data_IF_992615425692
#
_entry.id   IF_992615425692
#
_cell.length_a   1.000
_cell.length_b   1.000
_cell.length_c   1.000
_cell.angle_alpha   90.00
_cell.angle_beta   90.00
_cell.angle_gamma   90.00
#
_symmetry.space_group_name_H-M   'P 1'
#
loop_
_entity.id
_entity.type
_entity.pdbx_description
1 polymer ?
#
# COMPACT_ATOMS: atom_id res chain seq x y z
N UNK A 1 24.83 -14.30 -65.30
CA UNK A 1 24.81 -14.64 -64.11
C UNK A 1 23.93 -13.29 -63.06
N UNK A 2 23.08 -13.34 -62.79
CA UNK A 2 22.42 -12.73 -62.26
C UNK A 2 22.56 -11.59 -61.63
N UNK A 3 22.24 -10.50 -61.36
CA UNK A 3 21.82 -9.63 -60.07
C UNK A 3 21.06 -8.42 -60.88
N UNK A 4 19.88 -8.00 -60.37
CA UNK A 4 18.57 -6.87 -60.26
C UNK A 4 18.97 -6.27 -59.22
N UNK A 5 19.19 -4.90 -59.21
CA UNK A 5 18.64 -4.08 -58.34
C UNK A 5 18.43 -2.81 -58.67
N UNK A 6 17.61 -1.64 -59.16
CA UNK A 6 16.07 -1.19 -59.21
C UNK A 6 16.37 -0.14 -58.46
N UNK A 7 15.96 1.03 -59.89
CA UNK A 7 15.46 2.37 -59.70
C UNK A 7 15.21 2.90 -58.59
N UNK A 8 15.10 4.20 -57.91
CA UNK A 8 14.29 4.94 -57.10
C UNK A 8 14.17 5.85 -57.87
N UNK A 9 13.04 6.52 -58.45
CA UNK A 9 12.51 7.89 -59.10
C UNK A 9 12.35 9.08 -57.73
N UNK A 10 12.72 9.78 -57.62
CA UNK A 10 12.19 11.09 -56.57
C UNK A 10 11.32 11.38 -57.49
N UNK A 11 10.21 11.66 -57.01
CA UNK A 11 9.02 12.46 -57.91
C UNK A 11 8.57 13.46 -56.48
N UNK A 12 8.97 14.84 -57.02
CA UNK A 12 8.82 15.77 -56.11
C UNK A 12 7.19 16.55 -56.19
N UNK A 13 6.01 16.32 -55.47
CA UNK A 13 5.37 17.34 -55.81
C UNK A 13 4.33 17.54 -54.25
N UNK A 14 4.68 18.98 -54.03
CA UNK A 14 3.46 19.74 -54.28
C UNK A 14 2.16 19.45 -53.10
N UNK A 15 1.86 20.56 -52.13
CA UNK A 15 0.79 20.51 -52.19
C UNK A 15 0.52 21.49 -51.30
N UNK A 16 0.11 22.65 -51.02
CA UNK A 16 -0.26 24.15 -50.65
C UNK A 16 -1.59 24.01 -49.96
N UNK A 17 -1.25 24.14 -48.73
CA UNK A 17 -2.63 23.93 -47.47
C UNK A 17 -2.94 25.34 -46.29
N UNK A 18 -4.03 25.78 -46.73
CA UNK A 18 -4.09 27.21 -45.87
C UNK A 18 -4.59 27.05 -44.69
N UNK A 19 -4.72 28.12 -44.17
CA UNK A 19 -5.07 28.93 -42.43
C UNK A 19 -5.48 27.59 -41.68
N UNK A 20 -5.03 28.45 -40.60
CA UNK A 20 -5.92 28.82 -39.30
C UNK A 20 -5.73 29.54 -38.46
N UNK A 21 -5.69 31.05 -38.09
CA UNK A 21 -5.45 31.92 -36.53
C UNK A 21 -6.34 31.02 -35.47
N UNK A 22 -5.70 30.56 -34.28
CA UNK A 22 -6.05 30.12 -33.22
C UNK A 22 -5.53 31.06 -31.69
N UNK A 23 -6.54 31.40 -31.26
CA UNK A 23 -5.85 32.90 -30.23
C UNK A 23 -5.31 31.91 -29.24
N UNK A 24 -4.51 32.91 -28.78
CA UNK A 24 -3.58 32.33 -26.65
C UNK A 24 -4.86 32.63 -26.06
N UNK A 25 -5.56 31.49 -25.79
CA UNK A 25 -6.46 31.23 -24.48
C UNK A 25 -5.57 31.07 -23.18
N UNK A 26 -5.37 32.23 -22.51
CA UNK A 26 -3.80 32.26 -21.00
C UNK A 26 -5.18 31.35 -19.95
N UNK A 27 -5.30 29.93 -19.63
CA UNK A 27 -6.06 29.12 -18.37
C UNK A 27 -4.92 29.49 -17.46
N UNK A 28 -5.05 30.16 -16.71
CA UNK A 28 -4.80 30.01 -15.49
C UNK A 28 -4.66 28.36 -14.44
N UNK A 29 -4.34 27.94 -14.71
CA UNK A 29 -4.29 26.59 -13.51
C UNK A 29 -4.24 26.84 -12.39
N UNK A 30 -5.33 26.89 -11.69
CA UNK A 30 -5.77 26.62 -10.09
C UNK A 30 -5.36 25.34 -10.07
N UNK A 31 -3.87 25.14 -9.33
CA UNK A 31 -3.62 24.27 -8.97
C UNK A 31 -3.30 23.83 -7.34
N UNK A 32 -5.03 22.76 -7.41
CA UNK A 32 -5.09 22.10 -6.08
C UNK A 32 -4.40 21.98 -4.78
N UNK A 33 -3.69 22.83 -4.03
CA UNK A 33 -2.73 22.60 -3.13
C UNK A 33 -3.10 21.13 -3.10
N UNK A 34 -2.17 20.24 -2.97
CA UNK A 34 -2.89 18.87 -2.41
C UNK A 34 -2.29 18.96 -1.12
N UNK A 35 -3.03 18.99 -0.17
CA UNK A 35 -2.96 18.94 1.37
C UNK A 35 -1.95 17.39 1.20
N UNK A 36 -0.89 17.76 1.90
CA UNK A 36 -0.25 16.27 2.56
C UNK A 36 -0.82 16.18 3.64
N UNK A 37 -1.72 14.90 3.55
CA UNK A 37 -2.84 15.00 4.75
C UNK A 37 -1.35 14.20 5.57
N UNK A 38 -0.95 14.57 6.85
CA UNK A 38 -0.08 14.66 8.02
C UNK A 38 -0.31 12.71 8.14
N UNK A 39 0.04 11.54 7.55
CA UNK A 39 0.16 10.44 8.05
C UNK A 39 0.84 10.32 9.28
N UNK A 40 0.31 11.43 10.38
CA UNK A 40 0.77 10.86 11.76
C UNK A 40 -0.62 9.97 12.60
N UNK A 41 -1.23 9.20 11.69
CA UNK A 41 -2.28 7.93 12.24
C UNK A 41 -1.19 7.07 12.84
N UNK A 42 -0.71 7.40 14.04
CA UNK A 42 -0.27 6.28 14.75
C UNK A 42 -0.94 5.33 15.27
N UNK A 43 -1.33 4.45 14.76
CA UNK A 43 -1.96 3.28 14.64
C UNK A 43 -1.72 3.26 15.96
N UNK A 44 -3.22 2.99 17.23
CA UNK A 44 -3.00 2.88 18.20
C UNK A 44 -2.77 1.37 18.85
N UNK A 45 -1.44 1.07 18.69
CA UNK A 45 -0.75 -0.31 19.25
C UNK A 45 0.59 -0.84 18.10
N UNK A 46 0.79 0.04 17.10
CA UNK A 46 2.02 -0.59 16.73
C UNK A 46 2.93 -0.14 17.15
N UNK A 47 4.63 -0.65 17.38
CA UNK A 47 5.59 -0.47 17.36
C UNK A 47 6.70 -0.94 16.77
N UNK A 48 7.38 0.29 16.36
CA UNK A 48 9.06 -0.11 15.76
C UNK A 48 9.95 -0.55 16.47
N UNK A 49 10.70 -1.24 16.03
CA UNK A 49 12.10 -1.78 16.37
C UNK A 49 13.17 -2.24 15.24
N UNK A 50 14.00 -1.20 15.07
CA UNK A 50 15.73 -1.52 14.59
C UNK A 50 16.12 -2.58 14.87
N UNK A 51 16.74 -3.33 14.20
CA UNK A 51 17.14 -4.62 14.35
C UNK A 51 18.70 -4.91 13.13
N UNK A 52 19.00 -5.92 13.33
CA UNK A 52 19.88 -6.92 12.17
C UNK A 52 19.26 -8.26 11.99
N UNK A 53 18.98 -8.80 10.84
CA UNK A 53 18.81 -9.99 10.27
C UNK A 53 19.86 -11.10 10.84
N UNK A 54 19.94 -12.27 11.59
CA UNK A 54 20.73 -12.59 12.01
C UNK A 54 20.89 -14.43 11.27
N UNK A 55 19.67 -14.59 10.66
CA UNK A 55 19.36 -16.08 10.00
C UNK A 55 18.24 -16.03 9.23
N UNK A 56 18.38 -16.97 8.12
CA UNK A 56 17.69 -16.93 7.36
C UNK A 56 17.75 -18.87 7.32
N UNK A 57 16.53 -19.47 7.78
CA UNK A 57 16.11 -21.14 7.81
C UNK A 57 15.17 -21.62 7.63
N UNK A 58 15.22 -21.63 6.35
CA UNK A 58 13.72 -22.42 5.19
C UNK A 58 13.05 -21.05 5.11
N UNK A 59 13.12 -20.01 4.96
CA UNK A 59 12.43 -19.00 4.60
C UNK A 59 11.75 -18.28 6.10
N UNK A 60 12.48 -18.76 7.12
CA UNK A 60 11.94 -18.07 8.25
C UNK A 60 13.73 -17.33 8.55
N UNK A 61 13.07 -15.96 8.94
CA UNK A 61 14.37 -14.76 8.87
C UNK A 61 13.95 -14.31 10.89
N UNK A 62 15.23 -14.48 10.72
CA UNK A 62 15.50 -13.84 12.82
C UNK A 62 15.63 -12.64 12.61
N UNK A 63 15.10 -11.26 13.00
CA UNK A 63 15.67 -9.96 13.14
C UNK A 63 15.82 -9.81 14.91
N UNK A 64 17.14 -10.18 14.75
CA UNK A 64 18.20 -9.50 16.23
C UNK A 64 17.21 -7.64 16.45
N UNK A 65 17.19 -7.34 17.84
CA UNK A 65 17.03 -6.18 18.52
C UNK A 65 17.46 -6.22 19.54
N UNK A 66 17.65 -4.69 19.96
CA UNK A 66 17.84 -4.50 21.86
C UNK A 66 17.01 -5.12 22.46
N UNK A 67 15.81 -5.78 22.03
CA UNK A 67 14.74 -6.00 23.00
C UNK A 67 14.34 -7.10 22.80
N UNK A 68 14.97 -8.00 21.90
CA UNK A 68 14.76 -9.63 21.90
C UNK A 68 14.99 -9.90 20.29
N UNK A 69 14.69 -11.24 19.82
CA UNK A 69 14.81 -12.06 18.65
C UNK A 69 13.44 -11.87 18.48
N UNK A 70 13.46 -11.40 17.00
CA UNK A 70 11.56 -11.10 16.08
C UNK A 70 11.42 -12.44 14.79
N UNK A 71 10.77 -13.22 14.49
CA UNK A 71 10.65 -14.01 13.26
C UNK A 71 9.82 -13.33 12.26
N UNK A 72 10.13 -13.55 11.30
CA UNK A 72 9.15 -13.09 10.14
C UNK A 72 9.51 -14.19 8.92
N UNK A 73 8.37 -14.66 8.54
CA UNK A 73 8.21 -15.15 7.19
C UNK A 73 8.53 -14.81 5.74
N UNK A 74 9.34 -15.39 5.15
CA UNK A 74 9.77 -14.64 4.42
C UNK A 74 8.73 -14.38 2.80
N UNK A 75 7.10 -14.96 3.04
CA UNK A 75 6.53 -14.38 2.48
C UNK A 75 5.53 -13.12 2.84
N UNK A 76 5.80 -13.14 4.38
CA UNK A 76 5.04 -12.05 4.84
C UNK A 76 5.69 -10.75 4.28
N UNK A 77 7.34 -10.90 4.19
CA UNK A 77 8.47 -9.80 4.04
C UNK A 77 7.78 -9.15 2.38
N UNK A 78 7.75 -10.30 1.67
CA UNK A 78 7.48 -10.12 0.44
C UNK A 78 5.92 -9.47 -0.12
N UNK A 79 5.30 -9.51 0.77
CA UNK A 79 3.77 -9.04 1.06
C UNK A 79 3.69 -8.08 1.74
N UNK A 80 4.88 -7.33 2.66
CA UNK A 80 4.90 -5.84 2.74
C UNK A 80 5.46 -4.91 1.55
N UNK A 81 5.72 -5.58 0.29
CA UNK A 81 6.12 -4.83 -0.66
C UNK A 81 7.47 -4.41 -1.27
N UNK A 82 8.28 -5.04 -0.06
CA UNK A 82 9.61 -5.21 0.14
C UNK A 82 10.39 -5.87 -0.43
N UNK A 83 11.67 -5.46 -0.67
CA UNK A 83 12.52 -6.98 -0.97
C UNK A 83 12.96 -8.21 0.23
N UNK A 84 12.59 -9.50 0.18
CA UNK A 84 13.20 -10.21 0.84
C UNK A 84 14.30 -9.64 2.08
N UNK A 85 14.44 -9.38 3.07
CA UNK A 85 15.46 -8.83 4.38
C UNK A 85 16.97 -10.37 4.26
N UNK A 86 18.31 -10.25 3.78
CA UNK A 86 19.01 -10.78 3.90
C UNK A 86 20.37 -11.23 4.98
N UNK A 87 20.85 -11.77 5.40
CA UNK A 87 21.37 -12.19 6.58
C UNK A 87 22.30 -10.55 6.68
N UNK A 88 22.55 -9.83 7.64
CA UNK A 88 23.06 -8.93 7.66
C UNK A 88 22.52 -7.42 7.20
N UNK A 89 21.41 -7.69 6.87
CA UNK A 89 20.87 -6.73 6.57
C UNK A 89 20.14 -5.69 7.60
N UNK A 90 19.79 -4.49 8.01
CA UNK A 90 19.40 -3.53 9.24
C UNK A 90 18.12 -3.41 8.56
N UNK A 91 17.04 -3.43 9.42
CA UNK A 91 15.63 -3.46 9.06
C UNK A 91 15.37 -2.93 10.38
N UNK A 92 14.31 -2.22 10.04
CA UNK A 92 13.12 -1.80 10.98
C UNK A 92 11.78 -2.42 11.27
N UNK A 93 11.55 -3.16 12.29
CA UNK A 93 10.39 -4.04 12.12
C UNK A 93 9.36 -3.22 12.96
N UNK A 94 7.84 -3.37 12.05
CA UNK A 94 6.87 -2.94 13.14
C UNK A 94 6.07 -4.55 13.90
N UNK A 95 6.12 -4.19 15.05
CA UNK A 95 5.38 -5.03 15.76
C UNK A 95 3.76 -4.91 16.62
N UNK A 96 3.22 -5.75 16.70
CA UNK A 96 1.92 -6.04 16.92
C UNK A 96 1.60 -5.43 18.82
N UNK A 97 0.47 -5.76 19.70
CA UNK A 97 0.36 -5.85 20.91
C UNK A 97 0.49 -7.11 21.58
N UNK A 98 0.85 -8.26 20.22
CA UNK A 98 0.88 -9.49 21.09
C UNK A 98 3.01 -9.39 20.53
N UNK A 99 3.42 -8.27 20.03
CA UNK A 99 4.99 -8.44 19.87
C UNK A 99 5.03 -9.31 18.64
N UNK A 100 4.24 -9.63 17.72
CA UNK A 100 4.45 -10.32 16.49
C UNK A 100 4.79 -9.61 15.09
N UNK A 101 5.81 -9.57 14.39
CA UNK A 101 6.04 -8.78 13.27
C UNK A 101 5.46 -9.04 11.98
N UNK A 102 4.33 -7.38 11.98
CA UNK A 102 3.06 -7.33 11.47
C UNK A 102 3.73 -6.32 10.05
N UNK A 103 5.27 -5.94 10.04
CA UNK A 103 5.82 -4.65 8.61
C UNK A 103 7.08 -5.22 9.06
N UNK A 104 8.43 -5.27 8.06
CA UNK A 104 9.52 -4.92 8.30
C UNK A 104 10.21 -4.16 7.08
N UNK A 105 10.87 -2.89 7.17
CA UNK A 105 11.78 -2.27 6.19
C UNK A 105 12.94 -2.36 6.25
N UNK A 106 13.72 -1.97 5.00
CA UNK A 106 14.93 -1.49 5.31
C UNK A 106 15.08 -0.12 6.23
N UNK A 107 15.99 -0.39 6.90
CA UNK A 107 16.22 0.96 8.11
C UNK A 107 16.42 2.19 7.38
N UNK A 108 15.74 3.40 7.99
CA UNK A 108 15.30 4.30 7.72
C UNK A 108 14.09 4.62 6.49
N UNK A 109 13.72 3.78 6.11
CA UNK A 109 12.48 3.76 5.41
C UNK A 109 11.36 3.50 6.43
N UNK A 110 9.90 4.80 6.69
CA UNK A 110 9.20 4.31 7.30
C UNK A 110 7.76 3.90 6.46
N UNK A 111 7.19 3.09 7.47
CA UNK A 111 6.17 2.28 7.05
C UNK A 111 4.93 3.86 6.59
N UNK A 112 3.91 3.57 5.15
CA UNK A 112 2.84 3.97 4.41
C UNK A 112 1.62 3.03 4.56
N UNK A 113 1.07 3.60 5.73
CA UNK A 113 -0.48 2.65 5.95
C UNK A 113 -1.67 4.01 4.97
N UNK A 114 -2.60 3.19 4.79
CA UNK A 114 -3.76 4.06 4.68
C UNK A 114 -4.90 2.75 5.29
N UNK A 115 -5.79 4.28 5.90
CA UNK A 115 -6.74 3.35 6.69
C UNK A 115 -8.14 4.14 5.88
N UNK A 116 -9.26 2.84 6.01
CA UNK A 116 -10.50 2.90 5.17
C UNK A 116 -11.81 2.25 6.18
N UNK A 117 -12.23 3.21 6.33
CA UNK A 117 -13.62 3.43 6.96
C UNK A 117 -14.72 2.85 6.35
N UNK A 118 -16.07 1.73 7.09
CA UNK A 118 -16.92 1.35 6.29
C UNK A 118 -17.64 0.45 7.36
N UNK A 119 -18.37 -0.09 6.79
CA UNK A 119 -19.68 -1.00 7.42
C UNK A 119 -18.95 -2.74 7.19
N UNK A 120 -18.46 -3.38 8.14
CA UNK A 120 -17.91 -4.55 7.89
C UNK A 120 -19.03 -5.58 7.15
N UNK A 121 -18.55 -6.27 5.93
CA UNK A 121 -19.22 -7.09 5.11
C UNK A 121 -19.18 -8.44 5.27
N UNK A 122 -17.81 -8.68 5.43
CA UNK A 122 -17.70 -9.90 5.40
C UNK A 122 -16.37 -10.16 6.22
N UNK A 123 -15.87 -10.72 7.01
CA UNK A 123 -14.72 -11.25 7.32
C UNK A 123 -14.50 -12.79 6.69
N UNK A 124 -13.73 -13.08 5.76
CA UNK A 124 -13.85 -14.15 4.72
C UNK A 124 -12.33 -14.96 5.00
N UNK A 125 -12.66 -15.78 6.60
CA UNK A 125 -11.77 -16.83 6.87
C UNK A 125 -11.08 -17.90 6.35
N UNK A 126 -11.80 -18.12 5.43
CA UNK A 126 -11.37 -18.96 4.63
C UNK A 126 -10.48 -18.26 3.62
N UNK A 127 -11.08 -17.56 2.74
CA UNK A 127 -10.58 -16.88 1.87
C UNK A 127 -9.48 -15.59 2.13
N UNK A 128 -9.34 -15.28 3.01
CA UNK A 128 -7.98 -14.72 4.06
C UNK A 128 -8.59 -13.08 3.51
N UNK A 129 -9.38 -12.30 4.18
CA UNK A 129 -9.55 -11.11 3.19
C UNK A 129 -10.82 -10.62 4.26
N UNK A 130 -10.70 -9.29 4.42
CA UNK A 130 -11.43 -8.14 5.15
C UNK A 130 -11.97 -7.64 3.72
N UNK A 131 -14.15 -8.01 3.69
CA UNK A 131 -15.04 -7.05 2.55
C UNK A 131 -15.51 -5.38 3.67
N UNK A 132 -15.35 -4.83 3.23
CA UNK A 132 -16.01 -3.23 3.61
C UNK A 132 -16.53 -2.88 2.35
N UNK A 133 -18.04 -1.95 2.87
CA UNK A 133 -18.97 -1.32 2.34
C UNK A 133 -18.04 0.57 2.87
N UNK A 134 -17.93 1.10 1.72
CA UNK A 134 -17.29 2.51 2.13
C UNK A 134 -18.72 3.21 1.00
N UNK A 135 -18.38 4.85 1.20
CA UNK A 135 -19.00 5.74 0.53
C UNK A 135 -18.98 5.63 -1.31
N UNK A 136 -17.45 5.10 -1.33
CA UNK A 136 -17.07 5.22 -2.89
C UNK A 136 -17.56 3.49 -3.33
N UNK A 137 -18.18 2.79 -2.77
CA UNK A 137 -18.15 1.14 -2.65
C UNK A 137 -18.01 0.07 -2.15
N UNK A 138 -18.10 -0.86 -2.46
CA UNK A 138 -17.24 -2.47 -2.00
C UNK A 138 -15.95 -2.49 -1.66
N UNK A 139 -14.97 -2.17 -0.61
CA UNK A 139 -13.57 -2.69 -1.05
C UNK A 139 -13.38 -4.14 -0.36
N UNK A 140 -12.11 -4.44 -1.06
CA UNK A 140 -11.46 -5.57 -0.23
C UNK A 140 -10.40 -6.02 -0.19
N UNK A 141 -10.00 -6.16 0.99
CA UNK A 141 -8.54 -6.31 1.16
C UNK A 141 -7.89 -7.68 2.01
N UNK A 142 -6.85 -8.16 1.19
CA UNK A 142 -5.94 -9.34 1.72
C UNK A 142 -5.72 -9.42 3.37
N UNK A 143 -6.46 -10.30 3.99
CA UNK A 143 -5.43 -10.68 5.42
C UNK A 143 -4.28 -11.65 5.66
N UNK A 144 -2.85 -11.33 5.92
CA UNK A 144 -2.17 -12.88 6.35
C UNK A 144 -2.19 -13.35 7.67
N UNK A 145 -2.75 -12.42 8.83
CA UNK A 145 -2.94 -12.77 10.05
C UNK A 145 -4.31 -12.61 10.75
N UNK A 146 -5.86 -13.37 10.58
CA UNK A 146 -6.90 -12.95 10.51
C UNK A 146 -7.14 -13.56 11.97
N UNK A 147 -6.74 -14.69 13.09
CA UNK A 147 -7.12 -14.70 14.40
C UNK A 147 -6.85 -13.55 15.36
N UNK A 148 -5.36 -12.47 14.77
CA UNK A 148 -5.32 -11.20 15.66
C UNK A 148 -5.99 -10.29 15.64
N UNK A 149 -6.74 -10.05 14.68
CA UNK A 149 -7.21 -8.77 14.24
C UNK A 149 -8.41 -8.79 13.80
N UNK A 150 -9.10 -9.82 14.30
CA UNK A 150 -10.97 -9.65 13.68
C UNK A 150 -11.62 -10.21 14.86
N UNK A 151 -10.92 -10.56 16.02
CA UNK A 151 -11.61 -11.17 17.59
C UNK A 151 -12.84 -10.06 17.53
N UNK A 152 -14.41 -10.96 18.08
CA UNK A 152 -15.08 -10.39 18.47
C UNK A 152 -15.52 -8.51 17.16
N UNK A 153 -15.53 -8.36 16.56
CA UNK A 153 -16.08 -7.66 15.60
C UNK A 153 -17.68 -8.15 14.67
N UNK A 154 -18.56 -8.57 14.83
CA UNK A 154 -19.31 -8.70 13.55
C UNK A 154 -19.64 -8.03 12.59
N UNK A 155 -19.88 -8.69 11.52
CA UNK A 155 -20.63 -8.10 10.33
C UNK A 155 -21.64 -7.19 10.64
N UNK A 156 -21.39 -6.12 9.83
CA UNK A 156 -22.44 -4.92 9.95
C UNK A 156 -21.35 -3.90 10.68
N UNK A 157 -20.27 -3.80 11.66
CA UNK A 157 -20.48 -3.12 12.22
C UNK A 157 -19.51 -1.97 11.48
N UNK A 158 -19.53 -0.70 12.08
CA UNK A 158 -18.74 0.18 11.09
C UNK A 158 -17.12 -0.27 11.82
N UNK A 159 -16.31 -0.13 10.84
CA UNK A 159 -15.08 -0.33 11.01
C UNK A 159 -14.09 0.72 10.56
N UNK A 160 -12.32 0.43 10.94
CA UNK A 160 -11.51 1.15 10.25
C UNK A 160 -10.52 -0.38 10.01
N UNK A 161 -10.35 -0.56 8.64
CA UNK A 161 -9.20 -1.43 8.23
C UNK A 161 -7.75 0.08 7.79
N UNK A 162 -6.58 -0.78 8.80
CA UNK A 162 -5.43 -0.38 8.11
C UNK A 162 -4.65 -1.42 7.20
N UNK A 163 -4.37 -0.64 6.18
CA UNK A 163 -3.50 -1.53 5.32
C UNK A 163 -1.86 -0.83 5.17
N UNK A 164 -1.12 -1.66 5.13
CA UNK A 164 0.21 -1.18 4.61
C UNK A 164 0.07 -1.11 2.79
N UNK A 165 1.55 -0.90 2.40
CA UNK A 165 2.18 -0.25 1.02
C UNK A 165 1.45 -1.46 -0.25
N UNK A 166 1.75 -2.71 0.47
CA UNK A 166 0.40 -3.61 -0.54
C UNK A 166 -0.68 -4.12 -0.23
N UNK A 167 -1.23 -3.06 0.28
CA UNK A 167 -2.77 -3.16 0.55
C UNK A 167 -3.13 -4.21 1.11
N UNK A 168 -2.25 -4.71 2.28
CA UNK A 168 -3.03 -5.92 2.64
C UNK A 168 -3.26 -5.62 4.41
N UNK A 169 -4.44 -5.99 5.16
CA UNK A 169 -4.66 -5.86 6.27
C UNK A 169 -3.25 -5.76 7.64
N UNK A 170 -3.07 -4.73 7.88
CA UNK A 170 -2.02 -4.93 9.44
C UNK A 170 -2.91 -4.79 10.51
N UNK A 171 -4.05 -3.51 10.51
CA UNK A 171 -4.87 -3.84 11.59
C UNK A 171 -6.52 -3.66 11.42
N UNK A 172 -7.40 -3.75 12.17
CA UNK A 172 -8.76 -3.86 11.83
C UNK A 172 -9.62 -3.55 13.67
N UNK A 173 -9.74 -2.65 13.97
CA UNK A 173 -10.93 -2.24 14.54
C UNK A 173 -11.93 -1.42 14.81
N UNK A 174 -12.95 -1.71 15.49
CA UNK A 174 -14.32 -0.61 15.66
C UNK A 174 -13.85 0.67 15.44
N UNK A 175 -14.91 1.61 14.20
CA UNK A 175 -15.00 2.70 14.04
C UNK A 175 -15.10 3.59 15.45
N UNK A 176 -14.59 4.40 16.08
CA UNK A 176 -15.15 4.92 17.25
C UNK A 176 -16.04 5.90 16.65
N UNK A 177 -17.18 5.79 17.61
CA UNK A 177 -18.40 6.47 17.17
C UNK A 177 -18.09 7.91 16.81
N UNK A 178 -18.61 8.28 15.21
CA UNK A 178 -18.28 9.20 14.84
C UNK A 178 -18.98 10.71 14.92
N UNK A 179 -17.66 11.23 15.66
CA UNK A 179 -17.89 12.74 16.28
C UNK A 179 -17.62 13.77 15.24
N UNK A 180 -16.71 12.85 14.17
CA UNK A 180 -16.51 14.33 13.17
C UNK A 180 -16.77 14.03 11.67
N UNK A 181 -18.60 13.75 10.89
CA UNK A 181 -19.44 13.79 10.10
C UNK A 181 -18.98 15.46 9.97
N UNK A 182 -18.29 16.16 9.41
CA UNK A 182 -18.18 17.60 8.49
C UNK A 182 -19.18 17.17 7.27
N UNK A 183 -20.49 17.60 8.50
CA UNK A 183 -20.90 18.57 7.17
C UNK A 183 -20.45 19.93 7.15
N UNK A 184 -20.31 20.22 5.87
CA UNK A 184 -20.00 21.41 5.56
C UNK A 184 -21.11 22.15 4.40
N UNK A 185 -22.08 23.07 5.11
CA UNK A 185 -23.41 23.99 4.64
C UNK A 185 -22.50 24.87 3.83
#
# INVERSE_FOLDING_TARGET
MNRTIHLQITVLSAFMGMFFVSAVLGLFLIVPAVGHADSKGVSKGHREVSGVVKSDKGGVITVETPTGNYSLNENAARRHGHAVPKVGDEVTIMLDENNAVIEAHPKGEEGHHHFFTGKLVHLGKMQKEVKILTPDGEKVFPIDRLEIKTKGIEEGTMVTVEVNESGTVIDLHRAKDGGDAHEKH
#
